data_IF_009736079997
#
_entry.id   IF_009736079997
#
_cell.length_a   1.000
_cell.length_b   1.000
_cell.length_c   1.000
_cell.angle_alpha   90.00
_cell.angle_beta   90.00
_cell.angle_gamma   90.00
#
_symmetry.space_group_name_H-M   'P 1'
#
loop_
_entity.id
_entity.type
_entity.pdbx_description
1 polymer ?
#
# COMPACT_ATOMS: atom_id res chain seq x y z
N UNK A 1 -18.13 25.46 -8.69
CA UNK A 1 -19.74 25.11 -7.99
C UNK A 1 -19.73 25.22 -6.55
N UNK A 2 -20.07 25.74 -5.42
CA UNK A 2 -19.84 24.88 -4.43
C UNK A 2 -20.37 23.71 -3.82
N UNK A 3 -19.48 23.31 -3.56
CA UNK A 3 -19.66 21.37 -3.19
C UNK A 3 -21.17 21.06 -2.37
N UNK A 4 -22.07 22.39 -1.83
CA UNK A 4 -23.45 22.77 -1.30
C UNK A 4 -23.88 22.41 -2.22
N UNK A 5 -23.95 22.31 -3.74
CA UNK A 5 -24.85 22.41 -4.93
C UNK A 5 -24.41 20.43 -5.79
N UNK A 6 -23.48 19.90 -5.36
CA UNK A 6 -23.47 18.60 -5.77
C UNK A 6 -24.53 17.79 -4.82
N UNK A 7 -25.21 17.04 -5.36
CA UNK A 7 -26.50 15.68 -4.90
C UNK A 7 -25.41 14.87 -5.35
N UNK A 8 -24.40 14.43 -4.60
CA UNK A 8 -23.83 13.30 -4.50
C UNK A 8 -24.84 12.02 -3.61
N UNK A 9 -25.32 11.00 -4.71
CA UNK A 9 -25.58 10.00 -3.59
C UNK A 9 -24.96 9.59 -2.09
N UNK A 10 -25.50 9.40 -1.01
CA UNK A 10 -24.77 9.29 0.36
C UNK A 10 -24.02 10.19 0.85
N UNK A 11 -24.18 11.68 0.15
CA UNK A 11 -23.33 12.79 0.90
C UNK A 11 -24.08 13.30 1.75
N UNK A 12 -23.84 12.97 3.14
CA UNK A 12 -24.62 13.76 4.27
C UNK A 12 -23.96 15.17 4.11
N UNK A 13 -24.10 16.13 4.23
CA UNK A 13 -23.93 17.55 4.27
C UNK A 13 -23.94 17.84 6.00
N UNK A 14 -22.28 17.84 6.60
CA UNK A 14 -21.99 18.00 7.75
C UNK A 14 -21.97 16.69 8.64
N UNK A 15 -22.04 15.77 8.00
CA UNK A 15 -21.18 14.20 8.46
C UNK A 15 -19.93 14.34 8.91
N UNK A 16 -19.76 14.03 10.96
CA UNK A 16 -18.39 14.32 10.55
C UNK A 16 -17.07 13.61 10.36
N UNK A 17 -16.13 14.26 10.10
CA UNK A 17 -14.86 13.31 9.47
C UNK A 17 -14.96 11.83 10.19
N UNK A 18 -15.20 11.92 11.62
CA UNK A 18 -14.88 10.41 12.41
C UNK A 18 -15.70 9.39 11.50
N UNK A 19 -17.02 9.54 11.39
CA UNK A 19 -18.18 8.73 11.05
C UNK A 19 -17.61 8.52 9.52
N UNK A 20 -17.46 9.69 8.97
CA UNK A 20 -16.93 9.04 7.42
C UNK A 20 -16.18 8.13 7.12
N UNK A 21 -14.89 8.23 8.11
CA UNK A 21 -14.38 7.44 8.16
C UNK A 21 -14.21 5.54 8.72
N UNK A 22 -15.00 6.13 9.77
CA UNK A 22 -15.51 5.03 9.93
C UNK A 22 -16.61 3.92 9.22
N UNK A 23 -17.24 4.66 8.50
CA UNK A 23 -17.91 4.05 7.10
C UNK A 23 -17.26 3.61 6.42
N UNK A 24 -16.25 4.15 5.91
CA UNK A 24 -15.08 3.89 4.87
C UNK A 24 -14.57 2.88 5.10
N UNK A 25 -13.65 2.78 6.31
CA UNK A 25 -13.08 1.29 7.07
C UNK A 25 -14.06 0.26 7.17
N UNK A 26 -15.67 0.25 7.41
CA UNK A 26 -16.22 -0.99 7.62
C UNK A 26 -16.33 -1.12 5.90
N UNK A 27 -16.78 -0.49 5.11
CA UNK A 27 -16.48 -1.39 3.50
C UNK A 27 -15.26 -1.83 3.36
N UNK A 28 -13.79 -1.25 3.61
CA UNK A 28 -13.52 -1.61 3.27
C UNK A 28 -12.71 -3.34 4.26
N UNK A 29 -13.10 -3.22 5.24
CA UNK A 29 -13.11 -4.49 5.82
C UNK A 29 -13.92 -5.49 5.25
N UNK A 30 -15.38 -5.61 5.16
CA UNK A 30 -16.31 -6.28 4.10
C UNK A 30 -15.65 -6.95 2.68
N UNK A 31 -14.23 -5.78 2.13
CA UNK A 31 -14.17 -6.10 1.15
C UNK A 31 -12.75 -7.15 1.51
N UNK A 32 -12.66 -7.31 2.56
CA UNK A 32 -11.17 -8.02 2.97
C UNK A 32 -12.23 -9.45 3.11
N UNK A 33 -13.30 -9.38 3.96
CA UNK A 33 -14.02 -10.55 4.24
C UNK A 33 -14.78 -11.44 2.85
N UNK A 34 -14.62 -10.85 2.30
CA UNK A 34 -15.01 -11.52 0.68
C UNK A 34 -13.89 -12.40 0.46
N UNK A 35 -13.01 -12.80 1.32
CA UNK A 35 -11.49 -13.59 0.22
C UNK A 35 -11.50 -14.25 1.51
N UNK A 36 -11.86 -15.29 1.93
CA UNK A 36 -11.49 -16.58 2.55
C UNK A 36 -10.25 -17.36 3.52
N UNK A 37 -9.24 -16.28 2.82
CA UNK A 37 -7.77 -16.40 2.92
C UNK A 37 -7.03 -15.37 4.07
N UNK A 38 -7.30 -16.14 5.09
CA UNK A 38 -6.51 -14.02 5.94
C UNK A 38 -4.89 -14.00 5.60
N UNK A 39 -4.88 -12.77 5.52
CA UNK A 39 -3.37 -11.78 5.85
C UNK A 39 -3.42 -11.14 6.95
N UNK A 40 -2.15 -11.70 7.77
CA UNK A 40 -1.94 -10.89 9.14
C UNK A 40 -1.35 -9.84 8.63
N UNK A 41 -0.70 -9.03 8.05
CA UNK A 41 -0.67 -7.87 7.88
C UNK A 41 -1.88 -6.89 7.79
N UNK A 42 -3.49 -7.47 6.66
CA UNK A 42 -3.62 -6.80 6.72
C UNK A 42 -5.07 -6.75 8.12
N UNK A 43 -4.80 -8.25 8.68
CA UNK A 43 -5.46 -8.08 10.45
C UNK A 43 -5.41 -6.88 11.33
N UNK A 44 -3.88 -6.93 11.14
CA UNK A 44 -3.26 -6.17 11.52
C UNK A 44 -3.22 -4.86 11.30
N UNK A 45 -3.35 -4.42 10.55
CA UNK A 45 -3.59 -3.15 9.93
C UNK A 45 -4.98 -2.61 10.40
N UNK A 46 -5.98 -3.49 9.82
CA UNK A 46 -7.73 -2.82 10.22
C UNK A 46 -7.43 -2.69 11.76
N UNK A 47 -7.10 -3.62 12.32
CA UNK A 47 -6.81 -3.51 14.19
C UNK A 47 -6.04 -2.28 14.39
N UNK A 48 -5.07 -2.01 13.89
CA UNK A 48 -4.59 -0.77 14.65
C UNK A 48 -5.43 0.83 13.49
N UNK A 49 -6.06 0.77 12.28
CA UNK A 49 -6.76 1.67 11.77
C UNK A 49 -8.49 1.81 12.72
N UNK A 50 -8.78 1.30 13.17
CA UNK A 50 -9.99 0.94 14.17
C UNK A 50 -9.25 2.21 15.65
N UNK A 51 -8.50 1.15 16.11
CA UNK A 51 -7.76 1.73 17.53
C UNK A 51 -7.32 3.40 16.90
N UNK A 52 -6.88 3.80 15.94
CA UNK A 52 -6.04 5.38 15.48
C UNK A 52 -7.16 5.83 14.58
N UNK A 53 -8.41 6.00 14.62
CA UNK A 53 -9.40 6.86 14.38
C UNK A 53 -9.18 8.53 14.42
N UNK A 54 -8.91 9.31 13.73
CA UNK A 54 -8.64 10.51 13.70
C UNK A 54 -9.82 11.19 14.68
N UNK A 55 -9.66 12.29 15.71
CA UNK A 55 -10.58 12.63 16.70
C UNK A 55 -11.24 14.13 16.24
N UNK A 56 -10.57 14.37 14.68
CA UNK A 56 -10.90 15.85 14.52
C UNK A 56 -12.45 16.29 14.66
N UNK A 57 -12.87 17.19 15.32
CA UNK A 57 -14.23 17.67 15.05
C UNK A 57 -14.53 18.95 13.95
N UNK A 58 -14.28 18.20 12.43
CA UNK A 58 -14.59 18.69 11.04
C UNK A 58 -15.61 17.98 10.67
N UNK A 59 -16.25 18.81 9.34
CA UNK A 59 -17.23 18.05 8.61
C UNK A 59 -16.35 17.07 7.70
N UNK A 60 -16.96 16.44 7.03
CA UNK A 60 -15.97 15.43 5.71
C UNK A 60 -16.60 16.33 4.93
N UNK A 61 -15.54 16.18 3.64
CA UNK A 61 -16.07 17.00 2.43
C UNK A 61 -15.61 15.40 1.58
N UNK A 62 -15.92 15.77 -0.04
CA UNK A 62 -15.84 15.21 -1.11
C UNK A 62 -14.29 14.70 -1.28
N UNK A 63 -13.72 13.40 -1.09
CA UNK A 63 -12.40 13.26 -1.54
C UNK A 63 -12.56 12.45 -2.84
N UNK A 64 -11.54 12.42 -3.60
CA UNK A 64 -11.30 11.93 -4.87
C UNK A 64 -11.31 10.24 -4.45
N UNK A 65 -10.32 10.06 -3.38
CA UNK A 65 -10.27 8.53 -2.86
C UNK A 65 -9.57 7.53 -3.19
N UNK A 66 -8.73 8.08 -5.09
CA UNK A 66 -7.76 7.79 -5.66
C UNK A 66 -6.63 8.93 -6.10
N UNK A 67 -6.13 9.72 -5.62
CA UNK A 67 -5.58 10.56 -5.93
C UNK A 67 -4.49 10.79 -6.07
N UNK A 68 -3.55 10.92 -7.31
CA UNK A 68 -2.80 10.89 -7.96
C UNK A 68 -2.00 11.12 -9.25
N UNK A 69 -0.47 11.04 -9.88
CA UNK A 69 -0.59 11.43 -10.87
C UNK A 69 -1.02 10.40 -12.57
N UNK A 70 -1.23 9.70 -11.67
CA UNK A 70 -2.09 8.62 -13.12
C UNK A 70 -3.43 8.88 -13.06
N UNK A 71 -4.16 9.86 -12.59
CA UNK A 71 -5.53 10.77 -12.76
C UNK A 71 -5.36 12.19 -13.06
N UNK A 72 -4.85 12.39 -13.55
CA UNK A 72 -4.50 14.22 -14.02
C UNK A 72 -4.20 13.64 -15.40
N UNK A 73 -5.15 14.66 -16.07
CA UNK A 73 -4.55 15.30 -17.32
C UNK A 73 -4.44 16.81 -17.36
N UNK A 74 -3.09 16.78 -18.13
CA UNK A 74 -2.50 17.81 -18.12
C UNK A 74 -2.48 19.01 -19.69
N UNK A 75 -3.08 19.70 -20.15
CA UNK A 75 -2.76 20.45 -20.73
C UNK A 75 -2.24 21.95 -20.78
N UNK A 76 -0.63 22.01 -21.69
CA UNK A 76 -0.02 23.32 -21.56
C UNK A 76 0.40 23.74 -20.36
N UNK A 77 0.85 22.54 -19.69
CA UNK A 77 1.36 22.88 -18.30
C UNK A 77 0.26 22.89 -17.29
N UNK A 78 -1.33 22.86 -17.63
CA UNK A 78 -2.22 23.05 -16.55
C UNK A 78 -3.08 21.87 -16.35
N UNK A 79 -3.78 21.78 -15.22
CA UNK A 79 -4.72 20.25 -14.93
C UNK A 79 -5.18 20.73 -15.85
N UNK A 80 -5.97 19.80 -16.94
CA UNK A 80 -7.00 19.90 -17.28
C UNK A 80 -8.19 19.39 -17.05
N UNK A 81 -8.34 17.68 -16.49
CA UNK A 81 -9.07 16.78 -15.30
C UNK A 81 -8.45 16.24 -14.58
N UNK A 82 -9.40 15.79 -13.90
CA UNK A 82 -9.47 15.02 -12.75
C UNK A 82 -10.24 13.81 -12.98
N UNK A 83 -9.57 12.20 -13.59
CA UNK A 83 -10.14 10.91 -13.89
C UNK A 83 -10.32 10.39 -13.05
N UNK A 84 -11.29 9.15 -12.99
CA UNK A 84 -11.52 7.84 -11.84
C UNK A 84 -11.95 8.13 -10.54
N UNK A 85 -12.95 8.70 -10.75
CA UNK A 85 -14.24 9.08 -9.32
C UNK A 85 -14.50 7.66 -9.38
N UNK A 86 -14.31 6.53 -9.11
CA UNK A 86 -15.18 5.65 -8.70
C UNK A 86 -14.69 5.12 -7.18
N UNK A 87 -13.66 5.58 -6.59
CA UNK A 87 -13.68 5.45 -5.15
C UNK A 87 -13.77 6.63 -3.88
N UNK A 88 -14.34 7.98 -5.18
CA UNK A 88 -14.85 8.97 -4.16
C UNK A 88 -16.09 8.85 -3.23
N UNK A 89 -15.47 9.30 -1.91
CA UNK A 89 -16.55 9.25 -1.01
C UNK A 89 -16.88 10.89 0.13
N UNK A 90 -17.29 10.95 0.67
CA UNK A 90 -17.48 11.64 2.00
C UNK A 90 -16.12 11.16 2.59
N UNK A 91 -15.11 12.07 3.32
CA UNK A 91 -13.77 11.69 4.32
C UNK A 91 -13.24 13.21 4.71
N UNK A 92 -11.94 12.42 4.97
CA UNK A 92 -10.70 13.75 5.35
C UNK A 92 -10.13 14.18 4.47
N UNK A 93 -10.17 15.65 4.26
CA UNK A 93 -9.19 16.23 2.93
C UNK A 93 -7.90 15.20 3.35
N UNK A 94 -7.58 14.75 4.46
CA UNK A 94 -5.55 14.57 4.48
C UNK A 94 -5.78 13.35 3.67
N UNK A 95 -6.95 12.73 3.57
CA UNK A 95 -6.78 11.08 2.43
C UNK A 95 -6.02 11.67 1.81
N UNK A 96 -6.43 12.13 0.81
CA UNK A 96 -5.83 12.37 -0.71
C UNK A 96 -4.74 13.36 -0.91
N UNK A 97 -4.11 13.73 0.04
CA UNK A 97 -2.41 13.91 0.61
C UNK A 97 -1.92 12.59 0.92
N UNK A 98 -2.45 11.84 1.76
CA UNK A 98 -1.54 10.51 1.86
C UNK A 98 -1.78 9.34 0.98
N UNK A 99 -2.27 9.65 -0.08
CA UNK A 99 -2.56 8.86 -1.68
C UNK A 99 -1.60 9.65 -2.51
N UNK A 100 -1.06 11.06 -2.56
CA UNK A 100 0.04 11.89 -3.10
C UNK A 100 1.58 10.95 -2.67
N UNK A 101 1.16 11.26 -1.02
CA UNK A 101 2.47 10.73 -0.41
C UNK A 101 2.82 9.23 -0.84
N UNK A 102 1.79 8.18 -0.82
CA UNK A 102 2.46 6.63 -0.93
C UNK A 102 2.80 6.84 -2.56
N UNK A 103 2.03 7.29 -3.39
CA UNK A 103 2.21 7.38 -4.97
C UNK A 103 3.89 8.18 -5.37
N UNK A 104 3.72 8.79 -4.38
CA UNK A 104 5.22 9.53 -4.66
C UNK A 104 6.19 8.93 -4.78
N UNK A 105 6.39 7.63 -4.52
CA UNK A 105 7.32 6.74 -4.51
C UNK A 105 8.08 5.71 -5.80
N UNK A 106 6.99 5.86 -6.77
CA UNK A 106 6.78 5.42 -7.88
C UNK A 106 6.95 6.86 -8.48
N UNK A 107 6.31 7.97 -8.51
CA UNK A 107 5.98 9.25 -9.28
C UNK A 107 6.55 10.00 -8.42
N UNK A 108 7.59 10.40 -8.05
CA UNK A 108 8.55 11.35 -7.05
C UNK A 108 7.43 12.48 -7.46
N UNK A 109 6.91 13.68 -6.55
CA UNK A 109 6.12 14.95 -6.43
C UNK A 109 7.29 15.83 -6.41
N UNK A 110 8.04 16.57 -7.20
CA UNK A 110 9.11 17.82 -7.06
C UNK A 110 8.37 18.69 -6.00
N UNK A 111 9.37 19.00 -4.90
CA UNK A 111 9.05 19.87 -3.84
C UNK A 111 7.86 19.70 -3.24
N UNK A 112 7.79 18.55 -2.45
CA UNK A 112 6.41 17.66 -1.69
C UNK A 112 6.08 18.90 -0.39
N UNK A 113 7.00 19.38 0.28
CA UNK A 113 6.68 20.69 1.14
C UNK A 113 6.24 21.68 0.18
N UNK A 114 7.11 22.38 -0.68
CA UNK A 114 6.44 23.59 -1.32
C UNK A 114 4.42 23.45 -2.21
N UNK A 115 4.70 21.81 -2.16
CA UNK A 115 2.69 21.62 -2.52
C UNK A 115 2.02 21.73 -1.53
N UNK A 116 2.87 20.79 -0.43
CA UNK A 116 2.11 20.98 1.04
C UNK A 116 1.54 22.82 1.48
N UNK A 117 2.34 23.03 1.34
CA UNK A 117 2.51 25.04 2.21
C UNK A 117 1.30 25.77 0.66
N UNK A 118 1.58 25.31 -0.40
CA UNK A 118 0.26 25.86 -1.25
C UNK A 118 -0.98 25.42 -1.38
N UNK A 119 -1.19 23.81 -0.51
CA UNK A 119 -2.47 23.62 -0.46
C UNK A 119 -3.23 24.51 0.76
N UNK A 120 -2.45 24.41 1.78
CA UNK A 120 -2.46 24.80 3.01
C UNK A 120 -3.01 26.38 2.74
N UNK A 121 -2.46 26.81 1.85
CA UNK A 121 -2.34 28.55 1.57
C UNK A 121 -3.98 28.90 0.85
N UNK A 122 -4.07 27.98 0.18
CA UNK A 122 -5.65 27.74 -0.65
C UNK A 122 -6.73 27.03 0.28
N UNK A 123 -6.78 25.99 1.35
CA UNK A 123 -7.72 25.70 2.06
C UNK A 123 -7.50 26.45 2.90
N UNK A 124 -7.37 27.57 3.34
CA UNK A 124 -7.08 28.55 4.43
C UNK A 124 -7.08 27.59 5.90
N UNK A 125 -6.30 26.71 6.00
CA UNK A 125 -6.32 25.92 7.02
C UNK A 125 -5.16 24.53 6.90
N UNK A 126 -4.42 24.76 8.23
CA UNK A 126 -2.89 24.23 8.54
C UNK A 126 -3.13 22.16 7.98
N UNK A 127 -2.53 21.73 7.62
CA UNK A 127 -2.53 20.20 7.32
C UNK A 127 -1.97 19.76 8.10
N UNK A 128 -2.39 18.56 8.58
CA UNK A 128 -2.52 17.66 9.88
C UNK A 128 -1.53 15.97 9.55
N UNK A 129 -0.42 16.24 9.78
CA UNK A 129 0.42 15.59 9.26
C UNK A 129 0.16 13.90 10.43
N UNK A 130 -0.25 14.06 11.33
CA UNK A 130 -0.81 13.16 12.16
C UNK A 130 -1.93 11.82 11.20
N UNK A 131 -2.77 13.30 10.94
CA UNK A 131 -4.16 12.38 10.32
C UNK A 131 -3.81 12.25 8.82
N UNK A 132 -2.69 12.97 8.44
CA UNK A 132 -2.20 12.21 7.34
C UNK A 132 -1.27 10.97 7.31
N UNK A 133 -0.33 10.56 8.33
CA UNK A 133 0.00 9.81 8.71
C UNK A 133 -1.62 8.35 8.83
N UNK A 134 -1.83 8.57 9.67
CA UNK A 134 -3.22 7.42 10.03
C UNK A 134 -3.52 7.11 8.30
N UNK A 135 -4.18 8.28 7.54
CA UNK A 135 -4.70 7.93 6.48
C UNK A 135 -3.71 7.30 5.06
N UNK A 136 -2.06 7.59 5.47
CA UNK A 136 -0.87 6.70 4.77
C UNK A 136 -0.96 5.35 4.68
N UNK A 137 -1.73 4.87 6.23
CA UNK A 137 -1.71 3.52 6.80
C UNK A 137 -3.45 3.00 6.00
N UNK A 138 -4.09 3.88 6.18
CA UNK A 138 -5.52 3.43 5.29
C UNK A 138 -5.48 3.19 3.98
N UNK A 139 -5.07 4.09 2.93
CA UNK A 139 -4.61 3.83 1.64
C UNK A 139 -3.94 2.77 1.43
N UNK A 140 -2.56 2.14 2.09
CA UNK A 140 -1.83 1.62 1.71
C UNK A 140 -2.33 -0.02 2.27
N UNK A 141 -3.39 0.08 3.25
CA UNK A 141 -4.13 -1.71 3.19
C UNK A 141 -5.10 -1.74 2.51
N UNK A 142 -6.09 -0.04 2.05
CA UNK A 142 -6.97 -0.26 1.16
C UNK A 142 -5.62 -1.07 -0.41
N UNK A 143 -4.70 -0.81 -1.10
CA UNK A 143 -4.20 -1.48 -1.91
C UNK A 143 -3.88 -2.82 -1.74
N UNK A 144 -3.92 -3.61 -0.61
CA UNK A 144 -3.29 -4.54 -0.22
C UNK A 144 -4.31 -5.67 -0.17
N UNK A 145 -5.61 -5.02 0.21
CA UNK A 145 -6.59 -5.30 0.19
C UNK A 145 -6.99 -6.00 -1.57
N UNK A 146 -7.04 -4.51 -1.89
CA UNK A 146 -7.31 -4.85 -3.45
C UNK A 146 -6.35 -6.00 -4.25
N UNK A 147 -5.36 -5.98 -3.71
CA UNK A 147 -4.25 -7.09 -4.02
C UNK A 147 -4.74 -8.60 -3.80
N UNK A 148 -5.20 -8.11 -2.36
CA UNK A 148 -5.69 -9.83 -1.62
C UNK A 148 -6.64 -10.17 -2.57
N UNK A 149 -8.15 -9.69 -3.15
CA UNK A 149 -8.88 -9.93 -3.65
C UNK A 149 -8.39 -10.47 -4.74
N UNK A 150 -7.95 -9.66 -5.59
CA UNK A 150 -7.42 -9.47 -7.34
C UNK A 150 -6.01 -10.21 -7.31
N UNK A 151 -5.89 -11.33 -7.71
CA UNK A 151 -5.02 -12.18 -8.81
C UNK A 151 -4.77 -11.63 -10.27
N UNK A 152 -5.33 -10.81 -10.78
CA UNK A 152 -5.36 -10.16 -11.95
C UNK A 152 -3.95 -9.62 -12.49
N UNK A 153 -3.82 -9.86 -13.73
CA UNK A 153 -2.13 -8.89 -14.11
C UNK A 153 -1.80 -10.19 -14.26
N UNK A 154 -0.07 -9.70 -14.55
CA UNK A 154 1.13 -10.36 -15.19
C UNK A 154 2.03 -11.27 -14.10
N UNK A 155 2.07 -12.63 -13.76
CA UNK A 155 2.43 -12.36 -12.93
C UNK A 155 3.93 -12.08 -12.23
N UNK A 156 4.43 -11.76 -13.50
CA UNK A 156 6.00 -11.08 -13.19
C UNK A 156 5.81 -9.47 -12.55
N UNK A 157 4.83 -9.04 -12.52
CA UNK A 157 4.14 -7.39 -12.40
C UNK A 157 3.75 -7.49 -10.83
N UNK A 158 2.83 -8.91 -10.61
CA UNK A 158 2.27 -8.97 -9.41
C UNK A 158 3.25 -9.00 -8.28
N UNK A 159 4.18 -10.36 -8.67
CA UNK A 159 5.26 -10.25 -7.60
C UNK A 159 5.81 -8.77 -7.04
N UNK A 160 6.15 -8.16 -7.68
CA UNK A 160 6.74 -6.54 -7.28
C UNK A 160 5.97 -6.22 -7.11
N UNK A 161 4.73 -5.79 -7.51
CA UNK A 161 3.34 -4.98 -6.78
C UNK A 161 3.33 -5.00 -5.52
N UNK A 162 2.96 -6.66 -5.32
CA UNK A 162 2.86 -6.66 -4.01
C UNK A 162 3.72 -6.94 -3.06
N UNK A 163 4.68 -7.11 -2.98
CA UNK A 163 6.13 -6.69 -2.11
C UNK A 163 6.34 -5.46 -1.99
N UNK A 164 6.23 -4.53 -2.74
CA UNK A 164 6.01 -2.96 -2.92
C UNK A 164 4.90 -2.53 -1.63
N UNK A 165 3.54 -2.62 -2.23
CA UNK A 165 2.46 -2.23 -0.92
C UNK A 165 2.72 -2.74 -0.17
N UNK A 166 3.04 -4.25 0.22
CA UNK A 166 3.43 -4.55 1.82
C UNK A 166 4.35 -3.74 2.07
N UNK A 167 5.38 -3.51 1.29
CA UNK A 167 6.29 -2.78 2.31
C UNK A 167 6.16 -1.25 2.83
N UNK A 168 4.91 -1.09 1.68
CA UNK A 168 4.81 0.77 2.28
C UNK A 168 3.30 0.55 3.28
N UNK A 169 2.80 -0.44 3.23
CA UNK A 169 1.97 -0.26 4.16
C UNK A 169 2.55 -0.36 5.79
N UNK A 170 4.20 -1.79 5.99
CA UNK A 170 4.79 -1.95 7.36
C UNK A 170 5.57 -0.28 7.47
N UNK A 171 5.66 0.14 6.83
CA UNK A 171 6.35 1.72 6.73
C UNK A 171 5.45 2.59 7.11
N UNK A 172 4.26 2.69 6.69
CA UNK A 172 3.47 3.61 7.10
C UNK A 172 2.96 3.70 8.55
N UNK A 173 2.62 2.24 8.88
CA UNK A 173 2.65 2.11 10.36
C UNK A 173 3.68 2.29 11.23
N UNK A 174 4.39 1.62 10.79
CA UNK A 174 5.93 1.76 11.26
C UNK A 174 6.09 3.26 11.64
N UNK A 175 5.95 4.22 10.51
CA UNK A 175 6.03 5.71 10.82
C UNK A 175 5.08 6.52 11.60
N UNK A 176 3.59 5.73 11.88
CA UNK A 176 2.71 6.37 12.37
C UNK A 176 2.86 6.22 14.09
N UNK A 177 3.21 5.06 13.89
CA UNK A 177 3.71 4.54 15.59
C UNK A 177 5.14 5.68 16.01
N UNK A 178 5.72 6.43 15.16
CA UNK A 178 7.10 6.93 15.84
C UNK A 178 8.31 6.00 15.31
N UNK A 179 8.01 4.80 14.78
CA UNK A 179 9.02 3.38 14.76
C UNK A 179 9.91 4.19 13.43
N UNK A 180 11.28 3.45 13.41
CA UNK A 180 11.72 3.22 11.93
C UNK A 180 11.59 1.72 11.82
N UNK A 181 11.00 1.58 10.31
CA UNK A 181 11.04 0.17 10.25
C UNK A 181 12.44 -0.69 9.95
N UNK A 182 12.83 -1.83 10.33
CA UNK A 182 13.56 -2.54 10.70
C UNK A 182 14.73 -2.50 9.28
N UNK A 183 15.74 -2.13 9.07
CA UNK A 183 16.60 -2.24 7.89
C UNK A 183 17.06 -3.54 7.73
N UNK A 184 16.72 -4.33 6.97
CA UNK A 184 17.26 -6.25 6.47
C UNK A 184 18.32 -5.76 5.96
N UNK A 185 19.57 -6.23 6.97
CA UNK A 185 20.58 -6.51 6.11
C UNK A 185 20.65 -8.01 5.53
N UNK A 186 20.35 -7.89 3.72
CA UNK A 186 20.33 -9.40 3.76
C UNK A 186 21.93 -9.85 2.98
N UNK A 187 22.24 -10.89 3.47
CA UNK A 187 23.35 -10.87 2.83
C UNK A 187 23.46 -11.83 1.45
N UNK A 188 24.52 -11.43 1.21
CA UNK A 188 24.97 -11.75 -0.56
C UNK A 188 25.02 -13.39 -0.97
N UNK A 189 23.45 -13.39 -1.83
CA UNK A 189 23.34 -14.53 -1.91
C UNK A 189 24.31 -15.83 -2.56
N UNK A 190 24.15 -17.00 -1.76
CA UNK A 190 25.25 -18.09 -2.42
C UNK A 190 24.58 -18.74 -3.74
N UNK A 191 25.17 -18.97 -4.47
CA UNK A 191 24.86 -19.86 -5.60
C UNK A 191 24.43 -21.36 -4.94
N UNK A 192 23.10 -21.81 -5.58
CA UNK A 192 22.64 -23.30 -5.89
C UNK A 192 23.30 -24.10 -6.87
N UNK A 193 23.02 -25.67 -6.79
CA UNK A 193 22.61 -26.81 -7.85
C UNK A 193 22.23 -25.57 -8.78
N UNK A 194 21.31 -25.19 -8.74
CA UNK A 194 19.94 -24.60 -10.01
C UNK A 194 20.40 -23.20 -9.86
N UNK A 195 21.38 -22.77 -9.95
CA UNK A 195 21.85 -21.18 -10.64
C UNK A 195 22.05 -21.18 -11.75
N UNK A 196 22.72 -21.67 -12.48
CA UNK A 196 23.06 -22.04 -13.56
C UNK A 196 21.83 -22.31 -14.80
N UNK A 197 20.69 -22.89 -14.46
CA UNK A 197 19.49 -23.31 -14.89
C UNK A 197 18.79 -21.76 -15.18
N UNK A 198 18.75 -21.17 -14.41
CA UNK A 198 17.67 -19.91 -13.76
C UNK A 198 18.63 -18.99 -14.89
N UNK A 199 20.24 -18.78 -14.89
CA UNK A 199 21.07 -18.13 -15.94
C UNK A 199 20.57 -18.46 -16.85
N UNK A 200 20.80 -19.48 -17.48
CA UNK A 200 20.62 -20.08 -18.79
C UNK A 200 19.33 -19.59 -19.74
N UNK A 201 18.27 -19.66 -18.80
CA UNK A 201 16.69 -19.38 -19.44
C UNK A 201 16.72 -17.78 -19.21
N UNK A 202 17.65 -16.97 -18.36
CA UNK A 202 17.27 -15.52 -18.14
C UNK A 202 18.06 -15.06 -19.50
N UNK A 203 19.22 -15.66 -19.89
CA UNK A 203 19.73 -15.12 -20.80
C UNK A 203 19.25 -15.78 -22.62
N UNK A 204 18.91 -16.79 -22.48
CA UNK A 204 17.83 -17.27 -23.46
C UNK A 204 16.60 -15.92 -23.93
N UNK A 205 16.05 -15.94 -22.81
CA UNK A 205 14.76 -15.00 -23.11
C UNK A 205 15.52 -13.24 -23.19
N UNK A 206 16.21 -13.30 -22.62
CA UNK A 206 17.18 -11.86 -23.43
C UNK A 206 17.65 -11.76 -24.67
N UNK A 207 18.39 -12.26 -24.85
CA UNK A 207 19.65 -12.73 -25.97
C UNK A 207 19.14 -13.44 -27.27
N UNK A 208 18.22 -14.06 -27.14
CA UNK A 208 17.75 -15.29 -27.99
C UNK A 208 16.26 -14.65 -28.24
N UNK A 209 14.97 -14.18 -27.40
CA UNK A 209 14.11 -13.90 -27.62
C UNK A 209 13.73 -11.97 -27.92
N UNK A 210 13.62 -11.49 -26.70
CA UNK A 210 13.60 -9.98 -26.54
C UNK A 210 14.63 -9.62 -27.10
N UNK A 211 15.60 -9.71 -27.69
CA UNK A 211 16.14 -8.84 -28.59
C UNK A 211 16.53 -9.16 -29.81
N UNK A 212 15.84 -10.19 -30.48
CA UNK A 212 15.42 -10.58 -31.99
C UNK A 212 14.08 -10.44 -32.47
N UNK A 213 13.05 -10.02 -31.59
CA UNK A 213 11.96 -9.96 -32.15
C UNK A 213 11.85 -8.16 -32.19
N UNK A 214 11.07 -7.92 -32.84
CA UNK A 214 10.01 -6.19 -32.91
C UNK A 214 9.25 -6.45 -32.61
N UNK A 215 8.46 -7.58 -31.94
CA UNK A 215 6.63 -7.63 -32.00
C UNK A 215 6.87 -7.01 -29.87
N UNK A 216 5.75 -6.17 -30.27
CA UNK A 216 6.28 -5.55 -28.66
C UNK A 216 5.56 -6.55 -27.80
N UNK A 217 4.87 -7.17 -27.56
CA UNK A 217 3.71 -8.82 -27.03
C UNK A 217 4.64 -9.38 -26.51
N UNK A 218 5.66 -9.69 -27.61
CA UNK A 218 6.62 -11.05 -27.21
C UNK A 218 7.40 -10.02 -26.34
N UNK A 219 7.95 -8.95 -26.51
CA UNK A 219 9.19 -8.40 -25.74
C UNK A 219 8.42 -8.16 -24.34
N UNK A 220 7.07 -7.70 -23.78
CA UNK A 220 6.79 -7.72 -22.80
C UNK A 220 6.55 -8.85 -22.19
N UNK A 221 6.08 -10.27 -22.88
CA UNK A 221 6.14 -11.89 -22.43
C UNK A 221 7.44 -11.80 -21.67
N UNK A 222 8.14 -11.69 -22.75
CA UNK A 222 9.66 -12.25 -22.31
C UNK A 222 10.22 -11.41 -20.59
N UNK A 223 9.61 -10.19 -20.80
CA UNK A 223 10.09 -9.32 -19.27
C UNK A 223 9.74 -9.80 -18.70
N UNK A 224 8.33 -10.18 -18.26
CA UNK A 224 7.51 -10.94 -17.95
C UNK A 224 8.28 -11.71 -16.81
N UNK A 225 8.43 -12.96 -18.11
CA UNK A 225 8.67 -14.56 -17.40
C UNK A 225 9.86 -14.57 -16.93
N UNK A 226 10.69 -13.14 -16.92
CA UNK A 226 12.20 -13.09 -16.11
C UNK A 226 11.60 -12.57 -15.32
N UNK A 227 10.79 -11.69 -14.94
CA UNK A 227 10.58 -11.26 -13.63
C UNK A 227 10.57 -12.44 -12.67
N UNK A 228 9.33 -13.43 -13.36
CA UNK A 228 8.96 -14.82 -12.19
C UNK A 228 10.62 -15.36 -12.44
N UNK A 229 11.27 -15.95 -13.03
CA UNK A 229 12.57 -16.42 -12.71
C UNK A 229 13.47 -15.91 -12.10
N UNK A 230 13.55 -14.50 -11.74
CA UNK A 230 14.52 -13.91 -10.96
C UNK A 230 14.05 -14.00 -10.09
N UNK A 231 12.83 -13.58 -9.31
CA UNK A 231 12.10 -14.12 -8.65
C UNK A 231 12.33 -15.57 -7.67
N UNK A 232 11.70 -16.52 -8.58
CA UNK A 232 11.83 -18.27 -8.10
C UNK A 232 13.89 -18.55 -7.66
N UNK A 233 14.50 -17.88 -8.81
CA UNK A 233 16.03 -17.98 -8.96
C UNK A 233 16.11 -17.10 -7.53
N UNK A 234 15.79 -16.24 -6.81
CA UNK A 234 16.30 -15.54 -5.54
C UNK A 234 15.58 -16.32 -4.36
N UNK A 235 14.37 -16.59 -4.72
CA UNK A 235 13.90 -17.78 -3.75
C UNK A 235 14.83 -19.21 -3.07
N UNK A 236 15.38 -19.50 -4.71
CA UNK A 236 15.79 -20.86 -3.90
C UNK A 236 17.05 -20.72 -3.77
N UNK A 237 17.63 -19.49 -3.55
CA UNK A 237 19.08 -19.18 -3.05
C UNK A 237 19.38 -18.63 -1.86
N UNK A 238 17.95 -17.93 -1.36
CA UNK A 238 17.17 -17.52 -0.04
C UNK A 238 16.31 -17.80 0.75
N UNK A 239 15.10 -17.92 -0.04
CA UNK A 239 13.38 -17.73 0.40
C UNK A 239 13.21 -18.93 1.65
N UNK A 240 14.15 -20.36 1.21
CA UNK A 240 13.71 -21.23 2.26
C UNK A 240 14.68 -20.82 4.07
N UNK A 241 15.49 -19.78 3.84
CA UNK A 241 16.30 -19.31 5.08
C UNK A 241 15.24 -18.45 6.11
N UNK A 242 14.55 -17.37 5.22
CA UNK A 242 13.73 -16.69 5.53
C UNK A 242 12.15 -17.28 6.02
N UNK A 243 11.88 -18.34 5.28
CA UNK A 243 10.76 -19.05 5.56
C UNK A 243 11.06 -19.66 6.63
N UNK A 244 12.17 -20.72 6.97
CA UNK A 244 12.37 -21.24 8.49
C UNK A 244 12.40 -20.26 9.67
N UNK A 245 13.31 -18.99 9.58
CA UNK A 245 13.16 -17.55 10.45
C UNK A 245 12.05 -17.14 10.64
N UNK A 246 11.45 -16.31 9.32
CA UNK A 246 9.34 -16.16 9.99
C UNK A 246 8.89 -17.56 10.84
N UNK A 247 9.04 -18.97 10.63
CA UNK A 247 8.29 -19.95 11.14
C UNK A 247 8.85 -19.95 12.54
N UNK A 248 10.06 -19.38 13.15
CA UNK A 248 11.05 -19.62 14.67
C UNK A 248 10.18 -18.26 15.26
N UNK A 249 10.11 -17.18 14.49
CA UNK A 249 9.85 -15.71 14.78
C UNK A 249 8.40 -15.93 15.47
N UNK A 250 7.45 -16.69 14.28
CA UNK A 250 6.10 -16.46 14.69
C UNK A 250 5.95 -17.80 15.85
N UNK A 251 6.63 -18.81 16.01
CA UNK A 251 6.40 -19.52 16.77
C UNK A 251 7.16 -19.23 18.60
N UNK A 252 8.05 -18.48 18.45
CA UNK A 252 8.30 -17.73 19.56
C UNK A 252 7.14 -16.81 19.57
N UNK A 253 6.60 -15.98 18.96
CA UNK A 253 5.48 -15.09 19.52
C UNK A 253 4.41 -15.64 19.93
N UNK A 254 3.96 -17.01 19.42
CA UNK A 254 2.63 -18.00 19.83
C UNK A 254 3.53 -18.18 21.35
N UNK A 255 4.69 -18.54 21.55
CA UNK A 255 5.00 -19.20 22.94
C UNK A 255 4.57 -17.82 23.82
N UNK A 256 5.08 -16.89 23.45
CA UNK A 256 4.67 -15.55 24.86
C UNK A 256 3.36 -15.28 25.10
N UNK A 257 2.30 -15.96 23.94
CA UNK A 257 1.28 -15.30 24.29
C UNK A 257 0.69 -16.87 24.92
N UNK A 258 0.71 -16.57 26.33
CA UNK A 258 -0.37 -17.69 27.40
C UNK A 258 -1.84 -18.28 26.92
N UNK A 259 -2.25 -19.11 27.01
CA UNK A 259 -3.39 -20.17 26.37
C UNK A 259 -4.56 -19.23 27.27
N UNK A 260 -4.27 -18.72 28.42
CA UNK A 260 -5.40 -18.00 29.63
C UNK A 260 -5.60 -16.60 29.31
N UNK A 261 -4.94 -16.16 28.66
CA UNK A 261 -4.92 -14.44 28.95
C UNK A 261 -5.36 -13.86 27.52
N UNK A 262 -6.38 -13.54 27.53
CA UNK A 262 -6.75 -12.99 26.32
C UNK A 262 -5.78 -11.70 26.15
N UNK A 263 -5.24 -11.76 24.96
CA UNK A 263 -3.69 -10.95 24.44
C UNK A 263 -4.61 -9.25 24.74
N UNK A 264 -4.23 -8.71 25.32
CA UNK A 264 -4.55 -6.98 25.47
C UNK A 264 -3.56 -6.28 24.39
N UNK A 265 -4.30 -5.58 23.61
CA UNK A 265 -3.72 -4.20 22.66
C UNK A 265 -2.00 -4.09 23.93
N UNK A 266 -2.08 -3.88 24.72
CA UNK A 266 -1.17 -3.41 25.33
C UNK A 266 0.40 -4.37 25.08
N UNK A 267 0.02 -5.80 25.43
CA UNK A 267 1.11 -7.11 25.12
C UNK A 267 1.25 -6.89 23.78
N UNK A 268 0.69 -6.92 22.68
CA UNK A 268 1.23 -6.64 21.22
C UNK A 268 2.25 -5.63 21.29
N UNK A 269 1.76 -4.61 21.80
CA UNK A 269 2.16 -3.15 21.42
C UNK A 269 3.72 -3.10 22.22
N UNK A 270 3.92 -3.99 23.40
CA UNK A 270 5.08 -3.78 24.38
C UNK A 270 6.33 -5.26 23.49
N UNK A 271 5.50 -5.94 22.58
CA UNK A 271 6.13 -6.93 21.69
C UNK A 271 7.20 -6.66 20.82
N UNK A 272 6.37 -5.67 19.78
CA UNK A 272 6.64 -4.44 18.38
C UNK A 272 7.82 -3.94 19.26
N UNK A 273 7.74 -3.20 20.25
CA UNK A 273 8.91 -2.51 21.32
C UNK A 273 9.94 -2.72 21.35
N UNK A 274 9.93 -4.80 21.49
CA UNK A 274 11.46 -5.50 22.22
C UNK A 274 12.52 -5.79 20.64
#
# INVERSE_FOLDING_TARGET
MPLTELTLADFEPGEPIRTAVQRELAIWRQMYDEVDEPDPLVDFALTWLDDNIPTVDAPAVLVHGDAGPGNFLFENGHMSALLDWELAHPGDPMEDLAWFSMRSVMEPVPDFPAVISAYERIAGSAVDLARIAYHRVFVSARVVIIRHRNVTGEPGNSIVSKALNRRLLIDAISAADGHEPPILRIEAPTNTERTALYDGVLDDLRDRIARRTTDPDVVASAKNAAKVLKYLREYDRRGREFDTQDARERAALIATLTPDQPVSERALSDLIRA
#
